data_IF_950207537444
#
_entry.id   IF_950207537444
#
_cell.length_a   1.000
_cell.length_b   1.000
_cell.length_c   1.000
_cell.angle_alpha   90.00
_cell.angle_beta   90.00
_cell.angle_gamma   90.00
#
_symmetry.space_group_name_H-M   'P 1'
#
loop_
_entity.id
_entity.type
_entity.pdbx_description
1 polymer ?
#
# COMPACT_ATOMS: atom_id res chain seq x y z
N UNK A 1 -61.40 -22.30 9.13
CA UNK A 1 -61.53 -21.43 7.45
C UNK A 1 -60.61 -21.16 7.01
N UNK A 2 -60.31 -21.89 5.73
CA UNK A 2 -60.48 -21.91 4.24
C UNK A 2 -59.51 -20.70 3.80
N UNK A 3 -58.37 -21.36 3.21
CA UNK A 3 -58.37 -21.66 1.81
C UNK A 3 -57.94 -20.53 0.80
N UNK A 4 -57.33 -20.25 0.06
CA UNK A 4 -56.38 -20.97 -1.09
C UNK A 4 -55.23 -20.81 -1.39
N UNK A 5 -54.60 -21.56 -2.15
CA UNK A 5 -53.60 -22.20 -3.33
C UNK A 5 -53.59 -21.06 -4.26
N UNK A 6 -52.41 -21.11 -4.60
CA UNK A 6 -52.11 -21.36 -6.33
C UNK A 6 -50.40 -21.48 -6.91
N UNK A 7 -50.15 -21.69 -7.00
CA UNK A 7 -49.22 -22.53 -7.80
C UNK A 7 -49.17 -21.73 -9.17
N UNK A 8 -48.30 -21.88 -9.75
CA UNK A 8 -47.54 -21.78 -11.57
C UNK A 8 -46.25 -21.72 -11.31
N UNK A 9 -45.78 -22.86 -11.69
CA UNK A 9 -45.56 -23.83 -13.04
C UNK A 9 -44.06 -23.37 -13.70
N UNK A 10 -42.79 -23.68 -13.24
CA UNK A 10 -42.33 -23.70 -14.16
C UNK A 10 -41.73 -23.13 -15.72
N UNK A 11 -40.73 -22.54 -15.61
CA UNK A 11 -40.07 -22.79 -16.83
C UNK A 11 -38.70 -22.90 -16.99
N UNK A 12 -38.67 -24.37 -17.97
CA UNK A 12 -37.07 -25.22 -18.03
C UNK A 12 -36.37 -24.26 -19.07
N UNK A 13 -35.33 -24.32 -18.99
CA UNK A 13 -34.21 -23.59 -19.89
C UNK A 13 -32.73 -24.17 -19.34
N UNK A 14 -32.40 -25.36 -19.94
CA UNK A 14 -31.36 -25.86 -20.47
C UNK A 14 -30.81 -25.48 -21.19
N UNK A 15 -29.15 -24.69 -21.41
CA UNK A 15 -28.67 -24.21 -21.98
C UNK A 15 -27.08 -24.84 -22.25
N UNK A 16 -26.62 -25.65 -22.81
CA UNK A 16 -25.69 -25.91 -23.35
C UNK A 16 -24.23 -25.52 -22.57
N UNK A 17 -23.46 -25.91 -21.91
CA UNK A 17 -21.94 -26.51 -21.90
C UNK A 17 -21.29 -25.90 -22.77
N UNK A 18 -20.29 -24.83 -22.85
CA UNK A 18 -19.16 -24.34 -23.67
C UNK A 18 -17.94 -24.25 -22.98
N UNK A 19 -17.10 -25.27 -22.83
CA UNK A 19 -15.73 -25.15 -22.22
C UNK A 19 -14.85 -24.10 -23.45
N UNK A 20 -14.67 -22.68 -23.24
CA UNK A 20 -13.44 -22.69 -24.05
C UNK A 20 -12.44 -21.82 -23.19
N UNK A 21 -11.42 -22.62 -22.22
CA UNK A 21 -10.50 -22.24 -22.07
C UNK A 21 -9.90 -21.19 -22.97
N UNK A 22 -9.51 -20.03 -22.58
CA UNK A 22 -8.72 -19.40 -22.96
C UNK A 22 -7.87 -18.34 -22.26
N UNK A 23 -6.69 -19.69 -22.27
CA UNK A 23 -5.11 -19.37 -22.15
C UNK A 23 -4.90 -18.20 -22.58
N UNK A 24 -4.30 -16.94 -21.80
CA UNK A 24 -3.93 -15.42 -22.61
C UNK A 24 -2.23 -15.89 -22.43
N UNK A 25 -1.81 -16.06 -23.62
CA UNK A 25 -0.32 -15.96 -23.78
C UNK A 25 -0.09 -14.43 -24.22
N UNK A 26 0.31 -13.83 -23.46
CA UNK A 26 0.97 -12.18 -23.76
C UNK A 26 2.00 -12.83 -24.59
N UNK A 27 1.81 -12.91 -25.81
CA UNK A 27 2.94 -13.00 -27.09
C UNK A 27 3.36 -11.67 -27.01
N UNK A 28 4.54 -11.38 -27.34
CA UNK A 28 5.14 -10.32 -27.38
C UNK A 28 4.70 -9.89 -29.40
N UNK A 29 3.39 -9.51 -29.42
CA UNK A 29 3.60 -9.17 -30.68
C UNK A 29 4.33 -8.12 -30.85
N UNK A 30 5.90 -8.21 -31.25
CA UNK A 30 6.40 -7.29 -31.96
C UNK A 30 5.52 -7.14 -33.65
N UNK A 31 4.73 -6.26 -33.40
CA UNK A 31 3.59 -6.06 -34.78
C UNK A 31 4.50 -5.22 -35.87
N UNK A 32 5.36 -5.67 -36.92
CA UNK A 32 5.76 -5.22 -37.97
C UNK A 32 4.42 -4.23 -38.47
N UNK A 33 4.17 -2.79 -38.31
CA UNK A 33 3.29 -2.33 -38.89
C UNK A 33 4.16 -2.59 -40.40
N UNK A 34 3.37 -3.08 -41.09
CA UNK A 34 3.13 -3.44 -42.57
C UNK A 34 2.00 -2.04 -42.86
N UNK A 35 2.73 -1.11 -42.73
CA UNK A 35 1.16 0.01 -43.70
C UNK A 35 0.98 -0.58 -45.14
N UNK A 36 0.25 -0.89 -45.05
CA UNK A 36 -0.34 -1.52 -46.72
C UNK A 36 -0.65 -0.26 -47.22
N UNK A 37 -0.08 0.76 -47.70
CA UNK A 37 -0.52 1.89 -48.17
C UNK A 37 0.49 1.51 -49.93
N UNK A 38 -0.43 1.84 -51.09
CA UNK A 38 -0.25 1.30 -51.96
C UNK A 38 0.91 1.61 -52.64
N UNK A 39 1.46 0.50 -53.57
CA UNK A 39 2.49 0.36 -54.64
C UNK A 39 3.56 0.63 -54.55
N UNK A 40 4.16 1.02 -53.66
CA UNK A 40 5.92 1.54 -53.82
C UNK A 40 6.53 -0.13 -53.15
N UNK A 41 7.14 -0.39 -54.66
CA UNK A 41 8.36 -1.55 -53.71
C UNK A 41 9.54 -0.82 -53.53
N UNK A 42 10.20 -0.73 -52.60
CA UNK A 42 10.69 -0.18 -51.91
C UNK A 42 11.80 -1.24 -52.55
N UNK A 43 12.80 -0.79 -53.92
CA UNK A 43 13.65 -1.85 -53.65
C UNK A 43 14.94 -1.66 -52.89
N UNK A 44 15.34 -2.78 -52.29
CA UNK A 44 16.62 -2.71 -51.29
C UNK A 44 17.88 -2.08 -52.39
N UNK A 45 18.72 -1.64 -51.68
CA UNK A 45 19.75 -0.99 -52.39
C UNK A 45 20.81 -2.32 -52.98
N UNK A 46 20.92 -2.40 -54.00
CA UNK A 46 21.62 -3.51 -54.87
C UNK A 46 23.07 -3.17 -54.35
N UNK A 47 23.93 -2.29 -53.62
CA UNK A 47 25.35 -2.85 -53.16
C UNK A 47 25.35 -2.84 -51.30
N UNK A 48 26.54 -3.86 -51.36
CA UNK A 48 26.80 -4.00 -49.84
C UNK A 48 27.26 -2.59 -49.07
N UNK A 49 27.81 -1.53 -49.97
CA UNK A 49 27.60 0.26 -49.53
C UNK A 49 26.14 0.37 -49.11
N UNK A 50 25.28 0.54 -50.18
CA UNK A 50 23.99 1.35 -49.49
C UNK A 50 23.24 0.43 -48.67
N UNK A 51 23.77 -1.16 -48.60
CA UNK A 51 22.58 -2.01 -47.65
C UNK A 51 23.35 -1.29 -46.08
N UNK A 52 24.82 -1.16 -45.80
CA UNK A 52 25.40 -0.69 -44.81
C UNK A 52 24.84 0.56 -44.23
N UNK A 53 24.90 1.61 -45.31
CA UNK A 53 24.15 2.85 -45.12
C UNK A 53 23.39 2.59 -44.30
N UNK A 54 21.98 2.12 -44.70
CA UNK A 54 20.86 1.65 -44.68
C UNK A 54 20.67 1.10 -43.40
N UNK A 55 21.40 0.04 -42.57
CA UNK A 55 21.48 -0.53 -41.84
C UNK A 55 21.90 0.50 -40.49
N UNK A 56 23.15 1.54 -41.18
CA UNK A 56 23.75 2.11 -40.14
C UNK A 56 22.59 3.36 -39.75
N UNK A 57 21.84 3.89 -40.65
CA UNK A 57 20.78 4.95 -40.28
C UNK A 57 19.13 4.31 -39.85
N UNK A 58 18.86 2.93 -39.70
CA UNK A 58 18.12 2.15 -38.86
C UNK A 58 18.78 2.35 -37.78
N UNK A 59 19.79 1.59 -37.32
CA UNK A 59 20.40 1.92 -36.17
C UNK A 59 20.42 2.77 -35.54
N UNK A 60 20.78 3.98 -36.16
CA UNK A 60 20.57 5.32 -35.36
C UNK A 60 19.21 6.08 -35.19
N UNK A 61 18.10 5.50 -35.73
CA UNK A 61 17.34 5.87 -36.09
C UNK A 61 16.72 4.99 -34.87
N UNK A 62 16.52 3.54 -34.56
CA UNK A 62 16.40 3.22 -33.14
C UNK A 62 16.93 3.57 -32.12
N UNK A 63 18.54 3.77 -32.05
CA UNK A 63 19.30 4.47 -30.91
C UNK A 63 18.29 5.79 -30.20
N UNK A 64 17.64 6.72 -31.33
CA UNK A 64 17.30 7.69 -30.78
C UNK A 64 15.57 7.59 -30.43
N UNK A 65 14.86 6.28 -31.34
CA UNK A 65 14.10 6.36 -30.50
C UNK A 65 13.71 5.50 -28.99
N UNK A 66 14.70 4.87 -28.73
CA UNK A 66 15.08 4.20 -27.73
C UNK A 66 15.39 5.10 -26.68
N UNK A 67 16.51 6.76 -26.76
CA UNK A 67 16.54 7.58 -26.58
C UNK A 67 15.25 8.33 -25.88
N UNK A 68 14.58 8.48 -27.15
CA UNK A 68 13.02 9.60 -26.89
C UNK A 68 12.17 8.87 -25.83
N UNK A 69 11.64 7.32 -25.78
CA UNK A 69 11.10 6.34 -25.32
C UNK A 69 11.64 6.67 -23.75
N UNK A 70 13.35 6.23 -23.40
CA UNK A 70 13.78 6.66 -22.10
C UNK A 70 13.49 7.95 -21.35
N UNK A 71 13.29 9.03 -22.19
CA UNK A 71 13.42 10.42 -21.51
C UNK A 71 11.14 10.31 -21.40
N UNK A 72 10.85 9.67 -22.15
CA UNK A 72 9.23 10.08 -21.99
C UNK A 72 8.75 8.50 -20.70
N UNK A 73 9.86 7.99 -20.04
CA UNK A 73 9.70 7.35 -18.72
C UNK A 73 9.46 8.22 -17.54
N UNK A 74 8.67 8.21 -16.94
CA UNK A 74 8.39 9.23 -15.58
C UNK A 74 10.13 8.21 -14.86
N UNK A 75 11.00 9.42 -14.54
CA UNK A 75 11.79 9.23 -13.52
C UNK A 75 11.74 7.78 -11.86
N UNK A 76 12.25 6.67 -12.42
CA UNK A 76 11.40 5.61 -11.29
C UNK A 76 11.99 6.66 -9.83
N UNK A 77 10.53 6.57 -8.97
CA UNK A 77 10.44 7.48 -8.22
C UNK A 77 11.02 7.10 -7.32
N UNK A 78 12.08 7.70 -6.17
CA UNK A 78 12.81 7.53 -4.94
C UNK A 78 12.11 8.31 -3.60
N UNK A 79 12.26 7.82 -2.46
CA UNK A 79 11.88 8.55 -1.26
C UNK A 79 12.85 9.22 -1.17
N UNK A 80 12.59 10.75 -0.57
CA UNK A 80 13.58 11.92 -0.02
C UNK A 80 14.56 11.30 1.15
N UNK A 81 15.57 11.95 0.60
CA UNK A 81 16.33 11.50 2.03
C UNK A 81 16.08 12.66 3.69
N UNK A 82 15.85 11.92 4.44
CA UNK A 82 15.22 12.94 5.70
C UNK A 82 16.17 14.28 5.81
N UNK A 83 17.65 14.16 5.74
CA UNK A 83 17.64 14.99 5.55
C UNK A 83 17.23 16.30 4.62
N UNK A 84 16.79 15.75 3.56
CA UNK A 84 16.57 16.91 2.40
C UNK A 84 15.83 17.62 3.23
N UNK A 85 15.32 17.43 3.93
CA UNK A 85 14.06 18.89 4.35
C UNK A 85 14.64 20.19 4.17
N UNK A 86 13.52 21.01 3.17
CA UNK A 86 14.01 22.65 3.12
C UNK A 86 14.42 22.97 4.25
N UNK A 87 15.19 23.77 4.34
CA UNK A 87 15.16 24.89 5.36
C UNK A 87 14.59 26.29 4.92
N UNK A 88 13.37 26.16 5.32
CA UNK A 88 11.97 27.46 4.81
C UNK A 88 11.16 27.09 5.50
N UNK A 89 9.93 27.98 6.17
CA UNK A 89 8.76 28.08 6.38
C UNK A 89 8.08 26.48 6.09
N UNK A 90 8.10 26.11 5.08
CA UNK A 90 7.75 24.93 4.33
C UNK A 90 7.93 23.67 5.54
N UNK A 91 9.82 23.53 5.54
CA UNK A 91 10.53 23.00 6.07
C UNK A 91 10.06 22.53 7.87
N UNK A 92 10.16 23.53 8.48
CA UNK A 92 9.24 23.82 9.73
C UNK A 92 8.01 23.03 9.71
N UNK A 93 7.21 22.94 8.70
CA UNK A 93 6.06 22.53 9.20
C UNK A 93 5.86 20.75 8.80
N UNK A 94 7.05 20.63 7.86
CA UNK A 94 7.86 18.97 7.00
C UNK A 94 7.93 18.31 8.89
N UNK A 95 9.04 19.12 9.31
CA UNK A 95 9.46 18.82 10.28
C UNK A 95 8.83 18.27 11.94
N UNK A 96 7.71 19.62 12.14
CA UNK A 96 6.72 19.58 12.98
C UNK A 96 5.79 18.12 12.70
N UNK A 97 5.29 18.18 11.55
CA UNK A 97 4.48 16.27 10.72
C UNK A 97 5.16 15.37 10.99
N UNK A 98 6.64 15.43 10.90
CA UNK A 98 7.58 14.17 11.32
C UNK A 98 7.62 14.09 12.87
N UNK A 99 7.78 14.79 13.70
CA UNK A 99 7.91 15.08 15.35
C UNK A 99 6.69 14.26 15.81
N UNK A 100 5.25 14.85 15.07
CA UNK A 100 4.18 14.16 14.96
C UNK A 100 4.13 12.68 15.06
N UNK A 101 4.50 12.28 13.81
CA UNK A 101 4.22 10.97 13.11
C UNK A 101 5.70 9.94 14.09
N UNK A 102 6.55 10.53 14.60
CA UNK A 102 7.62 9.73 15.23
C UNK A 102 6.96 9.36 17.02
N UNK A 103 6.38 10.92 17.46
CA UNK A 103 5.99 10.83 19.06
C UNK A 103 4.47 11.50 18.70
N UNK A 104 3.67 10.61 18.62
CA UNK A 104 2.36 11.49 18.21
C UNK A 104 2.08 11.62 19.31
N UNK A 105 1.60 10.74 20.49
CA UNK A 105 0.87 11.41 22.01
C UNK A 105 1.94 12.24 22.67
N UNK A 106 3.07 12.97 22.76
CA UNK A 106 3.71 13.85 22.96
C UNK A 106 3.08 15.23 22.14
N UNK A 107 3.46 14.68 20.68
CA UNK A 107 3.38 16.14 19.72
C UNK A 107 1.96 16.53 19.16
N UNK A 108 0.54 15.28 19.60
CA UNK A 108 -0.64 15.32 19.10
C UNK A 108 -1.56 15.19 20.94
N UNK A 109 -0.88 16.05 21.24
CA UNK A 109 -1.57 16.15 22.80
C UNK A 109 -3.22 16.39 22.81
N UNK A 110 -3.66 15.64 23.60
CA UNK A 110 -5.15 15.64 23.46
C UNK A 110 -5.98 14.77 22.70
N UNK A 111 -5.70 14.29 21.15
CA UNK A 111 -5.88 14.06 20.47
C UNK A 111 -5.51 12.27 20.23
N UNK A 112 -4.69 11.58 20.72
CA UNK A 112 -4.07 10.60 21.01
C UNK A 112 -4.79 9.77 22.07
N UNK A 113 -5.23 8.73 22.37
CA UNK A 113 -5.97 7.64 23.10
C UNK A 113 -5.63 6.98 23.62
N UNK A 114 -3.82 6.94 23.21
CA UNK A 114 -3.25 5.47 23.36
C UNK A 114 -1.77 6.03 23.42
N UNK A 115 -1.05 4.99 23.46
CA UNK A 115 0.79 5.14 23.52
C UNK A 115 1.12 4.89 22.56
N UNK A 116 0.65 4.19 20.98
CA UNK A 116 1.03 4.42 19.66
C UNK A 116 1.43 5.58 18.90
N UNK A 117 2.55 5.39 18.09
CA UNK A 117 2.78 6.20 17.63
C UNK A 117 2.21 5.83 15.93
N UNK A 118 2.12 6.84 14.71
CA UNK A 118 2.28 6.69 13.79
C UNK A 118 2.81 6.11 13.06
N UNK A 119 4.56 5.43 13.16
CA UNK A 119 5.50 5.36 12.97
C UNK A 119 5.15 3.50 13.34
N UNK A 120 4.80 3.36 14.29
CA UNK A 120 4.68 1.74 14.77
C UNK A 120 3.84 1.08 13.72
N UNK A 121 3.02 1.52 12.87
CA UNK A 121 2.46 0.94 11.57
C UNK A 121 2.93 1.59 10.08
N UNK A 122 3.16 2.72 10.19
CA UNK A 122 3.86 3.26 8.84
C UNK A 122 5.52 3.42 9.32
N UNK A 123 6.01 2.37 9.60
CA UNK A 123 7.79 1.90 9.55
C UNK A 123 8.72 2.46 8.87
N UNK A 124 9.61 2.69 9.51
CA UNK A 124 10.95 3.98 9.37
C UNK A 124 10.49 5.43 8.56
N UNK A 125 9.56 5.70 9.72
CA UNK A 125 9.34 6.91 9.33
C UNK A 125 7.52 7.47 8.31
N UNK A 126 7.65 6.52 8.34
CA UNK A 126 6.37 5.87 6.74
C UNK A 126 7.16 5.66 5.64
N UNK A 127 8.37 5.55 5.29
CA UNK A 127 9.46 5.20 4.32
C UNK A 127 9.22 3.87 3.95
N UNK A 128 9.27 2.85 4.89
CA UNK A 128 9.18 1.81 4.65
C UNK A 128 8.17 1.15 3.55
N UNK A 129 8.67 0.41 2.52
CA UNK A 129 7.86 -0.57 1.37
C UNK A 129 7.23 -1.51 1.88
N UNK A 130 5.76 -1.32 1.66
CA UNK A 130 4.89 -2.82 2.17
C UNK A 130 4.38 -2.10 3.80
N UNK A 131 4.92 -1.33 3.96
CA UNK A 131 4.38 -0.53 6.05
C UNK A 131 3.58 0.26 5.26
N UNK A 132 2.49 0.43 4.31
CA UNK A 132 1.64 1.45 4.06
C UNK A 132 2.21 2.98 3.74
N UNK A 133 3.56 3.32 3.38
CA UNK A 133 4.46 4.33 3.37
C UNK A 133 3.67 6.01 2.98
N UNK A 134 3.96 6.80 3.70
CA UNK A 134 3.23 8.02 3.62
C UNK A 134 3.41 8.91 1.55
N UNK A 135 4.51 8.13 1.20
CA UNK A 135 4.77 8.39 0.19
C UNK A 135 3.94 7.67 -1.11
N UNK A 136 3.73 6.83 -0.72
CA UNK A 136 2.65 5.74 -1.78
C UNK A 136 0.98 6.06 -1.23
N UNK A 137 0.51 6.90 0.25
CA UNK A 137 -0.16 6.67 0.39
C UNK A 137 -0.87 7.81 -0.04
N UNK A 138 -0.27 9.36 0.06
CA UNK A 138 -0.60 10.66 -0.23
C UNK A 138 -1.05 10.94 -1.73
N UNK A 139 -0.19 10.63 -2.74
CA UNK A 139 -1.05 10.53 -3.97
C UNK A 139 -2.07 9.98 -4.70
N UNK A 140 -2.47 8.69 -3.73
CA UNK A 140 -3.73 8.40 -4.08
C UNK A 140 -5.40 9.49 -3.63
N UNK A 141 -4.77 10.54 -3.02
CA UNK A 141 -5.93 11.35 -2.25
C UNK A 141 -6.19 12.74 -2.98
N UNK A 142 -7.43 12.63 -3.53
CA UNK A 142 -8.89 12.34 -2.39
C UNK A 142 -9.37 11.35 -3.23
N UNK A 143 -9.35 10.32 -2.26
CA UNK A 143 -10.22 8.88 -2.62
C UNK A 143 -11.62 8.59 -2.57
N UNK A 144 -11.99 8.03 -3.08
CA UNK A 144 -13.15 6.79 -2.34
C UNK A 144 -13.05 5.71 -1.36
N UNK A 145 -13.79 6.06 -0.16
CA UNK A 145 -13.34 4.78 0.57
C UNK A 145 -14.43 4.51 1.23
N UNK A 146 -14.88 2.77 1.12
CA UNK A 146 -15.82 1.93 1.22
C UNK A 146 -16.32 2.23 2.68
N UNK A 147 -15.44 2.21 3.75
CA UNK A 147 -15.53 2.49 5.16
C UNK A 147 -16.27 3.62 5.44
N UNK A 148 -16.26 4.81 5.13
CA UNK A 148 -16.47 5.81 5.00
C UNK A 148 -17.98 5.85 4.11
N UNK A 149 -18.11 5.47 2.67
CA UNK A 149 -18.55 5.82 2.01
C UNK A 149 -19.06 7.10 1.35
N UNK A 150 -17.62 7.87 0.77
CA UNK A 150 -17.18 9.30 0.64
C UNK A 150 -15.91 9.18 0.29
N UNK A 151 -15.91 10.35 -0.55
CA UNK A 151 -14.23 10.57 -1.17
C UNK A 151 -14.17 11.77 -0.19
N UNK A 152 -13.41 10.49 0.34
CA UNK A 152 -12.05 12.03 1.99
C UNK A 152 -10.56 12.13 1.37
N UNK A 153 -10.53 13.14 1.68
CA UNK A 153 -9.04 13.44 1.61
C UNK A 153 -8.50 13.07 1.94
N UNK A 154 -6.98 13.12 1.99
CA UNK A 154 -6.10 13.07 2.82
C UNK A 154 -6.35 13.21 4.36
N UNK A 155 -6.45 14.65 4.70
CA UNK A 155 -6.66 14.87 5.88
C UNK A 155 -7.76 14.25 6.47
N UNK A 156 -8.91 14.22 6.19
CA UNK A 156 -9.87 13.16 6.42
C UNK A 156 -9.08 12.18 6.81
N UNK A 157 -8.88 11.12 6.05
CA UNK A 157 -7.94 10.20 6.59
C UNK A 157 -7.02 10.23 7.26
N UNK A 158 -6.36 11.31 7.90
CA UNK A 158 -5.47 10.92 9.20
C UNK A 158 -6.48 11.49 10.33
N UNK A 159 -7.56 12.24 10.10
CA UNK A 159 -8.36 12.47 11.16
C UNK A 159 -9.12 10.62 11.82
N UNK A 160 -9.37 9.98 10.82
CA UNK A 160 -9.77 8.57 10.77
C UNK A 160 -8.64 8.21 11.90
N UNK A 161 -7.44 8.02 11.22
CA UNK A 161 -6.25 7.62 11.97
C UNK A 161 -6.32 7.91 14.07
N UNK A 162 -6.43 9.24 13.91
CA UNK A 162 -6.69 9.56 15.45
C UNK A 162 -7.62 8.99 16.23
N UNK A 163 -8.60 8.62 14.78
CA UNK A 163 -10.25 8.16 16.39
C UNK A 163 -9.65 7.05 16.59
N UNK A 164 -9.39 6.34 15.37
CA UNK A 164 -9.10 4.15 15.24
C UNK A 164 -8.04 3.65 15.77
N UNK A 165 -6.88 4.37 14.87
CA UNK A 165 -5.64 3.88 15.02
C UNK A 165 -5.12 4.31 16.12
N UNK A 166 -4.88 5.56 16.59
CA UNK A 166 -4.76 5.95 17.90
C UNK A 166 -5.73 6.08 19.35
N UNK A 167 -7.23 5.59 18.91
CA UNK A 167 -8.26 5.68 19.57
C UNK A 167 -8.08 6.76 20.72
N UNK A 168 -8.12 7.67 20.05
CA UNK A 168 -8.44 9.26 20.27
C UNK A 168 -9.97 10.09 19.69
N UNK A 169 -9.32 11.15 19.72
CA UNK A 169 -10.19 11.95 19.02
C UNK A 169 -9.56 12.47 17.93
N UNK A 170 -10.34 12.92 16.80
CA UNK A 170 -9.85 13.55 15.82
C UNK A 170 -9.49 14.65 16.06
N UNK A 171 -8.42 16.17 15.57
CA UNK A 171 -8.17 17.26 15.14
C UNK A 171 -9.21 17.77 14.64
N UNK A 172 -9.79 19.15 14.69
CA UNK A 172 -10.56 19.75 13.63
C UNK A 172 -10.09 20.00 12.62
N UNK A 173 -10.99 20.12 11.10
CA UNK A 173 -10.26 20.41 10.22
C UNK A 173 -9.56 21.89 9.72
N UNK A 174 -8.36 21.59 9.14
CA UNK A 174 -7.50 22.75 9.28
C UNK A 174 -6.48 23.32 10.27
N UNK A 175 -6.87 21.64 11.66
CA UNK A 175 -5.40 22.26 13.34
C UNK A 175 -4.77 21.63 12.20
N UNK A 176 -3.41 22.69 12.82
CA UNK A 176 -1.98 22.60 13.04
C UNK A 176 -1.63 21.32 12.93
N UNK A 177 -2.31 20.51 13.46
CA UNK A 177 -2.04 18.61 13.68
C UNK A 177 -2.06 18.12 12.31
N UNK A 178 -3.03 18.47 11.91
CA UNK A 178 -3.38 17.57 10.35
C UNK A 178 -2.51 18.25 9.32
N UNK A 179 -2.39 19.53 9.14
CA UNK A 179 -1.62 20.73 8.10
C UNK A 179 0.03 20.24 8.33
N UNK A 180 0.05 19.85 9.43
CA UNK A 180 2.20 19.50 9.87
C UNK A 180 1.78 18.20 8.86
N UNK A 181 1.28 16.99 9.60
CA UNK A 181 1.10 15.52 8.91
C UNK A 181 1.24 15.24 7.42
N UNK A 182 0.22 16.76 6.63
CA UNK A 182 -0.10 16.31 5.22
C UNK A 182 1.10 17.12 4.55
N UNK A 183 2.09 18.13 5.28
CA UNK A 183 2.81 18.61 4.73
C UNK A 183 4.22 17.12 5.27
N UNK A 184 4.13 16.62 5.66
CA UNK A 184 5.38 15.78 6.18
C UNK A 184 4.63 14.76 4.77
N UNK A 185 3.92 14.12 4.73
CA UNK A 185 3.24 13.21 3.88
C UNK A 185 3.34 13.76 2.07
N UNK A 186 3.13 15.14 2.29
CA UNK A 186 3.03 15.59 0.84
C UNK A 186 4.94 15.57 0.29
N UNK A 187 5.70 16.30 1.33
CA UNK A 187 7.14 16.13 0.89
C UNK A 187 7.55 14.81 0.55
N UNK A 188 7.38 13.96 1.53
CA UNK A 188 7.46 12.13 0.92
C UNK A 188 7.23 11.79 -0.44
N UNK A 189 5.96 12.42 -0.85
CA UNK A 189 5.67 12.02 -1.84
C UNK A 189 5.97 13.00 -2.81
N UNK A 190 6.61 13.80 -2.84
CA UNK A 190 7.20 14.54 -4.35
C UNK A 190 7.63 13.97 -5.48
N UNK A 191 7.40 14.48 -6.78
CA UNK A 191 7.82 13.47 -7.74
C UNK A 191 6.31 12.05 -7.68
N UNK A 192 6.13 11.67 -7.08
CA UNK A 192 5.43 10.76 -7.22
C UNK A 192 4.24 10.63 -7.96
N UNK A 193 3.85 9.87 -9.12
CA UNK A 193 2.76 10.18 -9.80
C UNK A 193 1.95 9.84 -9.15
N UNK A 194 1.06 11.13 -9.19
CA UNK A 194 -0.39 11.08 -8.75
C UNK A 194 -1.27 10.24 -9.37
N UNK A 195 -2.52 9.63 -8.42
CA UNK A 195 -3.51 8.37 -8.59
C UNK A 195 -2.95 7.04 -9.07
N UNK A 196 -1.23 6.97 -9.15
CA UNK A 196 -0.93 5.70 -9.35
C UNK A 196 -0.91 5.04 -7.95
N UNK A 197 -0.86 3.83 -8.24
CA UNK A 197 -0.40 2.81 -7.22
C UNK A 197 0.64 2.20 -7.49
N UNK A 198 1.94 3.22 -6.74
CA UNK A 198 3.24 2.79 -7.12
C UNK A 198 3.81 1.13 -6.22
N UNK A 199 4.65 0.35 -6.48
CA UNK A 199 5.24 -1.13 -6.47
C UNK A 199 5.29 -1.07 -4.75
N UNK A 200 4.97 -1.53 -3.54
CA UNK A 200 5.61 -0.95 -2.47
C UNK A 200 4.77 0.02 -1.42
N UNK A 201 3.39 0.28 -2.21
CA UNK A 201 2.41 1.31 -1.35
C UNK A 201 1.72 0.57 -0.73
N UNK A 202 1.10 0.67 0.22
CA UNK A 202 0.02 -0.03 1.35
C UNK A 202 0.65 -0.95 1.93
N UNK A 203 0.08 -2.33 1.79
CA UNK A 203 0.48 -3.51 2.75
C UNK A 203 1.00 -4.72 1.24
N UNK A 204 1.97 -5.39 1.30
CA UNK A 204 1.41 -6.68 0.40
C UNK A 204 0.63 -7.26 0.73
N UNK A 205 0.04 -7.75 -0.67
CA UNK A 205 -1.13 -8.77 -0.29
C UNK A 205 -0.82 -10.08 -0.26
N UNK A 206 -1.03 -10.57 0.82
CA UNK A 206 -1.23 -12.02 1.04
C UNK A 206 -1.87 -13.48 0.68
N UNK A 207 -1.38 -14.50 0.01
CA UNK A 207 -2.59 -15.49 -0.32
C UNK A 207 -3.44 -15.66 0.93
N UNK A 208 -4.49 -16.18 0.11
CA UNK A 208 -5.46 -16.95 1.41
C UNK A 208 -4.40 -17.92 2.47
N UNK A 209 -5.10 -18.55 3.06
CA UNK A 209 -4.37 -18.83 3.84
C UNK A 209 -4.77 -20.44 4.06
N UNK A 210 -3.86 -21.79 4.05
CA UNK A 210 -3.73 -22.67 3.49
C UNK A 210 -5.17 -23.54 4.02
N UNK A 211 -5.05 -23.53 5.47
CA UNK A 211 -6.13 -24.03 6.14
C UNK A 211 -6.47 -22.95 7.06
N UNK A 212 -7.70 -22.45 7.01
CA UNK A 212 -8.79 -21.74 8.41
C UNK A 212 -7.94 -21.22 9.44
N UNK A 213 -6.96 -19.93 9.62
CA UNK A 213 -6.73 -19.44 10.68
C UNK A 213 -7.26 -20.24 12.21
N UNK A 214 -6.99 -20.26 13.00
CA UNK A 214 -7.33 -20.45 14.27
C UNK A 214 -6.80 -19.82 15.51
N UNK A 215 -7.83 -19.58 16.53
CA UNK A 215 -6.81 -18.46 17.76
C UNK A 215 -5.71 -19.54 18.21
N UNK A 216 -6.09 -20.98 18.74
CA UNK A 216 -4.55 -21.79 19.35
C UNK A 216 -3.92 -22.00 18.37
N UNK A 217 -3.65 -21.71 16.91
CA UNK A 217 -2.68 -21.74 16.17
C UNK A 217 -1.73 -20.63 16.25
N UNK A 218 -2.64 -19.08 16.10
CA UNK A 218 -2.02 -18.06 16.61
C UNK A 218 -1.44 -17.80 17.86
N UNK A 219 -1.68 -18.56 18.85
CA UNK A 219 -1.13 -17.91 20.16
C UNK A 219 -0.10 -18.60 20.83
N UNK A 220 0.09 -20.20 19.42
CA UNK A 220 1.21 -20.08 19.31
C UNK A 220 2.47 -19.67 18.38
N UNK A 221 2.06 -19.21 17.68
CA UNK A 221 3.57 -18.29 16.72
C UNK A 221 3.36 -17.21 17.54
N UNK A 222 2.32 -16.26 18.09
CA UNK A 222 2.87 -15.43 19.30
C UNK A 222 3.95 -15.67 20.38
N UNK A 223 3.46 -16.38 20.86
CA UNK A 223 4.26 -16.79 21.95
C UNK A 223 5.61 -17.14 21.32
N UNK A 224 6.04 -17.73 20.32
CA UNK A 224 7.30 -18.15 19.71
C UNK A 224 7.85 -16.86 19.45
N UNK A 225 7.20 -16.48 18.33
CA UNK A 225 7.91 -15.59 17.74
C UNK A 225 7.83 -13.97 17.70
N UNK A 226 6.30 -13.27 18.91
CA UNK A 226 6.09 -11.95 19.47
C UNK A 226 6.22 -11.41 20.46
N UNK A 227 5.93 -12.50 21.61
CA UNK A 227 6.49 -12.08 22.78
C UNK A 227 6.97 -11.68 23.58
N UNK A 228 8.48 -11.93 23.06
CA UNK A 228 9.74 -11.29 23.83
C UNK A 228 9.63 -10.08 23.44
N UNK A 229 9.20 -8.97 22.09
CA UNK A 229 8.86 -7.98 21.92
C UNK A 229 7.97 -7.47 22.27
N UNK A 230 6.79 -8.02 22.17
CA UNK A 230 4.97 -7.47 22.82
C UNK A 230 4.55 -8.20 23.98
N UNK A 231 5.68 -8.60 25.04
CA UNK A 231 5.40 -8.88 25.93
C UNK A 231 3.72 -10.21 25.70
N UNK A 232 4.31 -11.14 26.79
CA UNK A 232 2.81 -12.70 27.03
C UNK A 232 1.73 -11.89 26.84
N UNK A 233 1.52 -11.10 27.45
CA UNK A 233 0.08 -10.25 27.61
C UNK A 233 -0.14 -9.10 26.35
N UNK A 234 0.56 -9.09 25.23
CA UNK A 234 0.72 -7.82 24.15
C UNK A 234 0.65 -6.67 24.79
N UNK A 235 0.57 -6.42 25.67
CA UNK A 235 1.14 -4.91 26.11
C UNK A 235 1.62 -4.34 26.09
N UNK A 236 2.78 -4.80 24.93
CA UNK A 236 4.28 -4.39 24.57
C UNK A 236 5.17 -3.83 25.87
N UNK A 237 6.25 -3.22 25.49
CA UNK A 237 7.30 -2.82 26.36
C UNK A 237 7.41 -1.64 26.81
N UNK A 238 7.68 -0.84 27.74
CA UNK A 238 8.31 0.20 28.18
C UNK A 238 9.32 0.59 28.94
N UNK A 239 10.15 1.50 28.31
CA UNK A 239 11.48 2.16 29.47
C UNK A 239 11.78 3.46 29.40
N UNK A 240 11.98 3.69 30.22
CA UNK A 240 12.27 5.61 31.43
C UNK A 240 10.32 5.89 31.07
N UNK A 241 9.28 4.94 30.85
CA UNK A 241 8.19 5.74 30.43
C UNK A 241 7.76 5.89 29.06
N UNK A 242 8.94 5.52 28.04
CA UNK A 242 8.71 5.17 26.50
C UNK A 242 7.94 4.28 26.04
N UNK A 243 6.92 4.45 25.49
CA UNK A 243 7.26 2.71 24.27
C UNK A 243 8.20 2.46 23.56
N UNK A 244 8.74 1.49 23.95
CA UNK A 244 9.58 0.96 22.83
C UNK A 244 8.58 -0.36 21.52
N UNK A 245 8.23 -1.39 22.92
CA UNK A 245 7.68 -2.21 22.17
C UNK A 245 6.23 -1.47 21.81
N UNK A 246 5.62 -1.42 20.69
CA UNK A 246 3.72 -1.12 20.96
C UNK A 246 3.16 -2.28 21.58
N UNK A 247 1.53 -1.80 22.08
CA UNK A 247 1.08 -2.27 22.86
C UNK A 247 -0.01 -3.75 21.78
N UNK A 248 -0.28 -4.54 21.20
CA UNK A 248 -1.40 -5.13 20.41
C UNK A 248 -2.38 -5.10 20.53
N UNK A 249 -3.05 -5.24 21.70
CA UNK A 249 -4.27 -5.32 21.60
C UNK A 249 -4.51 -4.54 23.08
N UNK A 250 -6.34 -4.16 23.47
CA UNK A 250 -6.35 -3.43 24.83
C UNK A 250 -6.09 -2.19 24.82
N UNK A 251 -6.22 -1.42 25.86
CA UNK A 251 -6.75 0.35 25.57
C UNK A 251 -5.59 0.96 25.02
N UNK A 252 -4.30 0.40 25.54
CA UNK A 252 -2.75 1.02 24.35
C UNK A 252 -2.47 0.95 23.29
N UNK A 253 -3.29 0.28 22.69
CA UNK A 253 -3.40 0.02 21.15
C UNK A 253 -4.94 0.54 20.38
N UNK A 254 -4.78 0.16 18.95
CA UNK A 254 -5.93 0.65 17.97
C UNK A 254 -7.34 -0.14 18.59
N UNK A 255 -8.55 0.40 17.92
CA UNK A 255 -9.93 0.33 18.34
C UNK A 255 -9.99 -1.08 17.26
N UNK A 256 -11.25 -1.16 17.49
CA UNK A 256 -11.80 -1.83 16.41
C UNK A 256 -12.32 -1.26 14.90
N UNK A 257 -12.13 0.10 14.73
CA UNK A 257 -12.08 1.42 13.85
C UNK A 257 -10.77 1.17 12.99
N UNK A 258 -9.90 0.33 13.99
CA UNK A 258 -8.62 0.81 12.70
C UNK A 258 -8.32 -0.66 11.68
N UNK A 259 -7.64 0.46 10.53
CA UNK A 259 -7.62 -1.15 9.64
C UNK A 259 -6.50 -2.17 10.33
N UNK A 260 -5.68 -2.41 11.33
CA UNK A 260 -5.21 -3.26 11.66
C UNK A 260 -5.69 -3.79 12.49
N UNK A 261 -7.25 -3.85 12.63
CA UNK A 261 -8.03 -4.72 12.93
C UNK A 261 -8.83 -5.87 12.06
N UNK A 262 -8.48 -5.11 10.90
CA UNK A 262 -8.57 -6.17 9.48
C UNK A 262 -7.99 -7.24 9.66
N UNK A 263 -8.03 -8.38 9.75
CA UNK A 263 -7.30 -9.84 9.91
C UNK A 263 -6.43 -9.55 8.53
N UNK A 264 -6.57 -9.65 7.15
CA UNK A 264 -6.11 -9.47 6.19
C UNK A 264 -4.99 -8.19 6.10
N UNK A 265 -5.45 -7.25 6.44
CA UNK A 265 -4.39 -6.49 6.39
C UNK A 265 -3.72 -6.44 7.69
N UNK A 266 -3.76 -7.12 8.84
CA UNK A 266 -3.24 -7.35 9.47
C UNK A 266 -1.87 -8.52 9.60
N UNK A 267 -2.26 -9.60 9.12
CA UNK A 267 -1.52 -10.86 8.51
C UNK A 267 -0.16 -10.30 7.64
N UNK A 268 -0.81 -9.77 6.38
CA UNK A 268 -0.20 -9.23 5.55
C UNK A 268 0.73 -7.78 5.94
N UNK A 269 0.78 -6.56 6.93
CA UNK A 269 1.67 -6.41 7.44
C UNK A 269 2.55 -7.34 8.33
N UNK A 270 2.16 -8.12 9.48
CA UNK A 270 2.87 -8.85 9.63
C UNK A 270 4.11 -9.95 9.30
N UNK A 271 3.54 -10.47 7.74
CA UNK A 271 4.14 -11.20 7.24
C UNK A 271 5.32 -10.18 6.46
N UNK A 272 5.25 -8.87 6.07
CA UNK A 272 6.00 -8.40 5.30
C UNK A 272 7.44 -7.57 6.62
N UNK A 273 6.74 -7.16 7.74
CA UNK A 273 7.52 -6.59 9.08
C UNK A 273 7.89 -6.68 9.91
N UNK A 274 7.32 -8.31 10.14
CA UNK A 274 7.31 -9.06 11.75
C UNK A 274 8.21 -10.31 11.18
N UNK A 275 8.75 -10.96 12.51
CA UNK A 275 9.66 -10.08 13.25
C UNK A 275 10.44 -8.97 13.03
N UNK A 276 10.19 -7.61 13.91
CA UNK A 276 11.37 -6.27 13.62
C UNK A 276 12.55 -7.05 12.92
N UNK A 277 13.03 -6.63 11.92
CA UNK A 277 14.52 -6.68 11.40
C UNK A 277 14.31 -7.98 10.75
N UNK A 278 13.67 -9.36 10.06
CA UNK A 278 13.76 -10.32 9.77
C UNK A 278 12.33 -10.17 8.81
N UNK A 279 12.17 -9.12 7.98
CA UNK A 279 11.61 -9.55 7.01
C UNK A 279 11.26 -10.90 6.46
N UNK A 280 9.58 -11.14 6.01
CA UNK A 280 9.22 -12.51 5.33
C UNK A 280 10.13 -13.64 6.49
N UNK A 281 10.45 -13.84 7.82
CA UNK A 281 10.65 -14.95 8.55
C UNK A 281 9.18 -15.79 8.33
N UNK A 282 8.25 -14.84 8.74
CA UNK A 282 7.14 -16.08 9.07
C UNK A 282 6.72 -16.97 7.57
N UNK A 283 5.74 -17.65 7.57
CA UNK A 283 4.99 -18.13 6.52
C UNK A 283 4.12 -17.48 6.76
N UNK A 284 2.97 -17.56 4.99
CA UNK A 284 2.09 -16.97 5.13
C UNK A 284 0.54 -17.58 5.91
N UNK A 285 0.97 -18.92 6.07
CA UNK A 285 -0.20 -19.25 6.93
C UNK A 285 0.00 -19.13 8.50
N UNK A 286 1.09 -18.89 9.01
CA UNK A 286 1.71 -18.59 10.05
C UNK A 286 1.55 -17.05 10.47
N UNK A 287 1.67 -15.88 9.42
CA UNK A 287 1.21 -14.49 9.73
C UNK A 287 -0.38 -14.32 9.70
N UNK A 288 -1.45 -15.53 8.90
CA UNK A 288 -2.78 -15.33 9.19
C UNK A 288 -3.41 -15.52 10.43
N UNK A 289 -2.64 -16.92 10.98
CA UNK A 289 -2.59 -17.32 12.59
C UNK A 289 -2.43 -16.70 13.72
N UNK A 290 -1.04 -15.48 13.27
CA UNK A 290 -0.93 -14.76 14.45
C UNK A 290 -2.11 -13.57 14.48
N UNK A 291 -2.22 -13.18 13.43
CA UNK A 291 -3.11 -12.20 13.09
C UNK A 291 -4.85 -12.44 13.56
N UNK A 292 -5.24 -13.47 13.63
CA UNK A 292 -6.32 -13.81 13.89
C UNK A 292 -6.11 -13.94 15.56
N UNK A 293 -4.87 -14.31 16.35
CA UNK A 293 -4.98 -14.46 17.84
C UNK A 293 -4.88 -13.34 17.93
N UNK A 294 -4.37 -12.01 17.55
CA UNK A 294 -4.44 -10.77 17.66
C UNK A 294 -5.59 -10.20 17.69
N UNK A 295 -6.06 -9.90 16.48
CA UNK A 295 -7.65 -9.48 17.02
C UNK A 295 -8.86 -10.26 16.80
#
# INVERSE_FOLDING_TARGET
MTTDSSVHTTADRQHASGTLGAALAVAFCAIPLVAAIGGIAYSLPDTPKAQRAAAEKAAQAAKQAQTAQALLQPAAYSVPDARAIPDSKMGEWIQRGEAIFLRTPENAKGFSGNSLNCVNCHLDAGRLKNAAPMWGAYPLYPAYRKKTDHVDTFAERVRGCFMYSMNGKAPDDGHDILVAVEAYAYWMAQKAPLGEKLPGAGFQKLSQAEVAPTFEAGQKVYAAKCALCHGDSGQGQKKDGVTVFPALWGKDSYNWGAGMHEIDKAASFIKSNMPYGLHNDLSDQEAWEVATFIN
#
